data_IF_962627655587
#
_entry.id   IF_962627655587
#
_cell.length_a   1.000
_cell.length_b   1.000
_cell.length_c   1.000
_cell.angle_alpha   90.00
_cell.angle_beta   90.00
_cell.angle_gamma   90.00
#
_symmetry.space_group_name_H-M   'P 1'
#
loop_
_entity.id
_entity.type
_entity.pdbx_description
1 polymer ?
#
# COMPACT_ATOMS: atom_id res chain seq x y z
N UNK A 1 2.17 -49.29 -9.41
CA UNK A 1 2.47 -48.36 -8.40
C UNK A 1 2.07 -47.14 -8.56
N UNK A 2 0.70 -46.42 -7.51
CA UNK A 2 0.00 -46.07 -7.73
C UNK A 2 0.70 -44.69 -7.06
N UNK A 3 1.26 -43.30 -7.95
CA UNK A 3 1.73 -42.33 -6.98
C UNK A 3 0.57 -41.35 -6.52
N UNK A 4 0.17 -41.22 -5.63
CA UNK A 4 -0.97 -40.48 -5.16
C UNK A 4 -0.61 -38.73 -5.23
N UNK A 5 -1.44 -38.31 -6.15
CA UNK A 5 -1.37 -36.62 -6.09
C UNK A 5 -2.17 -36.50 -4.79
N UNK A 6 -0.98 -35.55 -4.16
CA UNK A 6 -1.77 -34.28 -2.96
C UNK A 6 -2.06 -33.23 -3.36
N UNK A 7 -3.14 -33.29 -3.91
CA UNK A 7 -3.87 -31.57 -4.78
C UNK A 7 -4.03 -30.90 -3.14
N UNK A 8 -2.99 -30.34 -2.95
CA UNK A 8 -3.35 -29.21 -2.32
C UNK A 8 -3.95 -28.08 -2.55
N UNK A 9 -5.23 -27.95 -3.16
CA UNK A 9 -6.37 -27.21 -3.56
C UNK A 9 -6.24 -25.91 -2.64
N UNK A 10 -5.56 -24.88 -2.34
CA UNK A 10 -5.65 -24.02 -1.40
C UNK A 10 -6.49 -22.77 -2.44
N UNK A 11 -7.47 -22.82 -2.25
CA UNK A 11 -8.57 -22.33 -2.82
C UNK A 11 -8.53 -20.56 -1.72
N UNK A 12 -7.55 -19.95 -1.78
CA UNK A 12 -6.83 -18.84 -1.18
C UNK A 12 -7.96 -17.85 -2.12
N UNK A 13 -9.45 -17.76 -1.84
CA UNK A 13 -10.06 -16.60 -2.48
C UNK A 13 -9.73 -15.16 -1.64
N UNK A 14 -9.17 -14.50 -2.43
CA UNK A 14 -8.16 -13.04 -2.59
C UNK A 14 -9.75 -12.67 -2.86
N UNK A 15 -10.12 -12.29 -1.13
CA UNK A 15 -11.16 -11.53 -0.86
C UNK A 15 -10.24 -10.09 -0.92
N UNK A 16 -10.16 -9.29 -2.09
CA UNK A 16 -10.12 -8.09 -2.58
C UNK A 16 -10.11 -7.22 -0.99
N UNK A 17 -9.29 -7.01 -0.46
CA UNK A 17 -9.28 -6.02 0.60
C UNK A 17 -9.66 -4.74 0.18
N UNK A 18 -11.09 -4.53 -0.28
CA UNK A 18 -11.48 -3.30 -0.41
C UNK A 18 -10.61 -2.21 0.85
N UNK A 19 -9.27 -1.35 0.60
CA UNK A 19 -9.27 -0.19 1.50
C UNK A 19 -9.89 0.36 2.13
N UNK A 20 -10.71 0.00 3.27
CA UNK A 20 -11.74 0.86 3.69
C UNK A 20 -10.86 1.91 4.16
N UNK A 21 -10.47 2.85 3.39
CA UNK A 21 -9.65 4.88 3.94
C UNK A 21 -10.26 5.17 4.70
N UNK A 22 -10.36 5.15 6.27
CA UNK A 22 -11.00 6.15 7.04
C UNK A 22 -9.66 6.84 7.46
N UNK A 23 -10.06 8.24 6.58
CA UNK A 23 -9.35 9.29 6.67
C UNK A 23 -9.45 9.42 8.79
N UNK A 24 -8.69 8.90 9.08
CA UNK A 24 -7.96 9.40 10.61
C UNK A 24 -6.70 10.38 10.41
N UNK A 25 -7.32 11.74 10.18
CA UNK A 25 -6.11 13.12 10.18
C UNK A 25 -5.87 12.84 11.56
N UNK A 26 -4.32 12.65 11.59
CA UNK A 26 -3.67 13.39 12.89
C UNK A 26 -4.00 14.76 13.12
N UNK A 27 -4.87 14.83 14.06
CA UNK A 27 -5.22 16.06 15.39
C UNK A 27 -3.85 15.79 15.98
N UNK A 28 -3.41 16.66 16.14
CA UNK A 28 -2.26 16.92 16.66
C UNK A 28 -2.93 17.66 18.30
N UNK A 29 -3.41 17.00 19.25
CA UNK A 29 -3.89 17.19 20.09
C UNK A 29 -2.75 18.52 21.03
N UNK A 30 -2.87 19.51 21.08
CA UNK A 30 -2.28 20.86 22.11
C UNK A 30 -3.56 21.14 22.66
N UNK A 31 -3.71 20.64 23.93
CA UNK A 31 -4.30 21.13 24.91
C UNK A 31 -3.50 21.17 26.21
N UNK A 32 -3.13 23.04 26.40
CA UNK A 32 -2.28 23.24 27.36
C UNK A 32 -3.48 23.54 28.40
N UNK A 33 -3.51 22.91 29.91
CA UNK A 33 -4.38 23.55 31.00
C UNK A 33 -3.13 24.14 31.66
N UNK A 34 -3.87 25.57 31.60
CA UNK A 34 -4.27 26.36 32.65
C UNK A 34 -3.61 26.07 34.14
N UNK A 35 -2.54 27.15 34.32
CA UNK A 35 -1.95 27.20 35.56
C UNK A 35 -3.17 27.58 36.69
N UNK A 36 -2.85 26.57 38.13
CA UNK A 36 -3.52 27.45 39.53
C UNK A 36 -1.78 27.52 39.96
N UNK A 37 -2.06 28.95 40.49
CA UNK A 37 -1.14 29.29 41.85
C UNK A 37 -1.40 28.96 43.05
N UNK A 38 -0.87 27.98 43.72
CA UNK A 38 -1.33 27.86 45.50
C UNK A 38 0.14 28.52 46.22
N UNK A 39 0.70 29.06 47.06
CA UNK A 39 1.08 30.27 47.62
C UNK A 39 2.19 28.90 48.81
N UNK A 40 2.88 29.31 48.93
CA UNK A 40 4.46 29.09 50.03
C UNK A 40 3.40 28.80 51.32
N UNK A 41 3.54 27.57 52.40
CA UNK A 41 3.41 27.23 53.37
C UNK A 41 4.77 26.43 54.65
N UNK A 42 5.27 26.53 55.04
CA UNK A 42 6.46 26.09 55.41
C UNK A 42 5.99 24.62 56.49
N UNK A 43 6.88 23.50 56.21
CA UNK A 43 6.99 22.65 57.40
C UNK A 43 6.06 21.75 58.05
N UNK A 44 6.85 20.59 57.59
CA UNK A 44 6.78 19.43 58.54
C UNK A 44 7.70 17.88 58.22
N UNK A 45 8.57 17.48 58.97
CA UNK A 45 9.32 16.07 58.68
C UNK A 45 8.44 14.94 58.80
N UNK A 46 8.67 14.12 57.87
CA UNK A 46 8.98 12.48 58.17
C UNK A 46 8.76 11.28 57.11
N UNK A 47 9.43 10.68 57.27
CA UNK A 47 9.67 8.76 57.18
C UNK A 47 10.30 8.69 55.73
N UNK A 48 11.58 8.52 55.54
CA UNK A 48 12.22 7.95 53.99
C UNK A 48 10.84 6.45 54.05
N UNK A 49 10.30 5.95 53.98
CA UNK A 49 9.72 4.62 53.28
C UNK A 49 10.20 3.98 52.01
N UNK A 50 10.88 3.05 52.06
CA UNK A 50 11.32 2.65 50.93
C UNK A 50 10.43 2.30 49.73
N UNK A 51 10.26 3.32 48.69
CA UNK A 51 9.41 2.85 47.94
C UNK A 51 9.83 1.35 47.04
N UNK A 52 9.06 0.71 47.14
CA UNK A 52 9.35 -1.24 47.14
C UNK A 52 9.43 -0.53 44.83
N UNK A 53 10.07 -0.71 44.28
CA UNK A 53 10.72 -0.42 42.87
C UNK A 53 9.51 -2.12 42.26
N UNK A 54 8.68 -1.75 42.00
CA UNK A 54 7.06 -2.67 41.11
C UNK A 54 8.54 -4.00 40.70
N UNK A 55 8.55 -5.10 40.46
CA UNK A 55 9.49 -6.01 39.81
C UNK A 55 8.93 -5.87 38.41
N UNK A 56 10.46 -5.91 37.37
CA UNK A 56 10.31 -5.91 35.83
C UNK A 56 9.34 -6.49 35.44
N UNK A 57 8.09 -6.10 35.11
CA UNK A 57 7.26 -6.71 34.22
C UNK A 57 7.85 -7.49 33.13
N UNK A 58 7.49 -9.19 33.69
CA UNK A 58 7.86 -9.71 32.24
C UNK A 58 7.76 -8.97 31.17
N UNK A 59 8.14 -8.69 30.04
CA UNK A 59 7.65 -8.72 28.42
C UNK A 59 7.27 -9.80 28.24
N UNK A 60 5.89 -10.15 28.43
CA UNK A 60 5.22 -11.56 27.95
C UNK A 60 4.79 -10.83 26.30
N UNK A 61 6.09 -11.18 25.34
CA UNK A 61 5.91 -11.64 24.06
C UNK A 61 4.62 -11.69 23.25
N UNK A 62 3.87 -10.43 23.21
CA UNK A 62 2.45 -10.67 22.36
C UNK A 62 2.65 -11.61 20.83
N UNK A 63 2.15 -12.81 21.22
CA UNK A 63 2.08 -13.71 19.91
C UNK A 63 1.27 -13.21 18.62
N UNK A 64 2.10 -12.79 18.23
CA UNK A 64 2.11 -12.40 16.48
C UNK A 64 1.72 -13.31 15.70
N UNK A 65 0.51 -13.17 14.92
CA UNK A 65 0.77 -13.93 13.46
C UNK A 65 1.43 -13.48 12.58
N UNK A 66 2.45 -12.80 12.67
CA UNK A 66 3.80 -12.32 12.07
C UNK A 66 4.57 -13.82 11.60
N UNK A 67 5.04 -14.23 10.12
CA UNK A 67 5.98 -15.25 10.10
C UNK A 67 7.26 -14.59 10.66
N UNK A 68 8.06 -15.52 11.48
CA UNK A 68 9.16 -14.95 12.05
C UNK A 68 10.39 -15.45 10.90
N UNK A 69 10.06 -16.63 9.81
CA UNK A 69 11.22 -16.61 8.76
C UNK A 69 11.01 -15.87 7.94
N UNK A 70 12.04 -15.66 6.96
CA UNK A 70 12.40 -15.00 5.98
C UNK A 70 11.42 -15.05 4.60
N UNK A 71 10.71 -14.22 4.33
CA UNK A 71 10.00 -14.51 2.88
C UNK A 71 11.20 -14.43 1.66
N UNK A 72 10.53 -15.50 0.60
CA UNK A 72 11.76 -15.50 -0.46
C UNK A 72 11.40 -14.60 -1.88
N UNK A 73 11.91 -13.23 -1.54
CA UNK A 73 11.63 -12.27 -2.32
C UNK A 73 11.97 -12.24 -3.66
N UNK A 74 12.72 -13.51 -3.95
CA UNK A 74 13.29 -13.67 -5.39
C UNK A 74 11.82 -14.60 -6.30
N UNK A 75 11.20 -14.48 -5.97
CA UNK A 75 9.69 -14.88 -5.77
C UNK A 75 8.96 -13.85 -6.54
N UNK A 76 9.34 -12.83 -6.25
CA UNK A 76 8.27 -11.99 -5.84
C UNK A 76 8.50 -11.18 -7.39
N UNK A 77 7.63 -10.95 -8.29
CA UNK A 77 7.52 -10.69 -9.53
C UNK A 77 6.88 -9.64 -9.66
N UNK A 78 7.95 -8.53 -10.34
CA UNK A 78 7.69 -7.38 -10.70
C UNK A 78 7.54 -7.15 -12.79
N UNK A 79 7.07 -6.13 -13.06
CA UNK A 79 6.98 -5.63 -14.85
C UNK A 79 7.08 -4.15 -14.21
N UNK A 80 7.90 -3.61 -15.23
CA UNK A 80 7.73 -2.39 -15.58
C UNK A 80 6.20 -1.55 -15.91
N UNK A 81 5.87 -0.52 -15.41
CA UNK A 81 4.35 -0.39 -15.37
C UNK A 81 4.66 0.35 -17.20
N UNK A 82 3.61 -0.17 -17.41
CA UNK A 82 3.07 0.16 -18.88
C UNK A 82 2.46 1.85 -19.09
N UNK A 83 2.72 2.92 -19.78
CA UNK A 83 2.41 3.97 -19.59
C UNK A 83 2.07 4.28 -21.11
N UNK A 84 0.63 4.49 -21.53
CA UNK A 84 -0.01 4.65 -22.82
C UNK A 84 -0.79 6.13 -22.68
N UNK A 85 -0.31 7.54 -22.52
CA UNK A 85 -0.98 8.42 -22.25
C UNK A 85 -1.94 9.13 -23.03
N UNK A 86 -3.19 9.36 -22.50
CA UNK A 86 -4.56 9.54 -23.50
C UNK A 86 -5.01 8.72 -24.09
N UNK A 87 -4.86 7.23 -23.47
CA UNK A 87 -5.48 5.85 -23.63
C UNK A 87 -6.83 5.80 -23.43
N UNK A 88 -6.81 6.50 -22.34
CA UNK A 88 -8.40 7.01 -21.35
C UNK A 88 -8.38 8.61 -21.74
N UNK A 89 -9.57 9.03 -22.33
CA UNK A 89 -10.04 10.79 -22.10
C UNK A 89 -10.27 10.42 -20.49
N UNK A 90 -10.41 11.77 -20.09
CA UNK A 90 -11.41 12.08 -18.88
C UNK A 90 -12.78 11.57 -18.04
N UNK A 91 -13.57 11.81 -19.24
CA UNK A 91 -14.92 11.17 -19.18
C UNK A 91 -14.75 9.40 -19.17
N UNK A 92 -13.76 8.30 -19.68
CA UNK A 92 -13.34 7.45 -19.42
C UNK A 92 -12.83 7.57 -17.85
N UNK A 93 -12.52 7.93 -17.69
CA UNK A 93 -11.65 8.10 -15.94
C UNK A 93 -12.55 8.41 -15.03
N UNK A 94 -13.03 9.41 -15.45
CA UNK A 94 -14.75 9.33 -14.46
C UNK A 94 -15.75 8.31 -14.50
N UNK A 95 -15.80 7.50 -15.93
CA UNK A 95 -16.62 6.25 -15.44
C UNK A 95 -16.04 5.44 -14.64
N UNK A 96 -14.84 4.90 -14.74
CA UNK A 96 -13.99 4.03 -14.26
C UNK A 96 -13.90 4.39 -12.88
N UNK A 97 -14.10 5.86 -12.32
CA UNK A 97 -13.95 6.22 -10.85
C UNK A 97 -15.39 5.74 -10.47
N UNK A 98 -16.25 6.46 -10.89
CA UNK A 98 -18.17 5.91 -10.12
C UNK A 98 -17.87 3.93 -10.58
N UNK A 99 -17.50 3.51 -11.33
CA UNK A 99 -17.47 1.82 -11.16
C UNK A 99 -16.91 1.55 -10.23
N UNK A 100 -15.80 2.18 -9.16
CA UNK A 100 -14.78 1.62 -8.29
C UNK A 100 -15.19 2.04 -7.20
N UNK A 101 -15.72 3.39 -7.32
CA UNK A 101 -16.11 3.99 -5.32
C UNK A 101 -17.18 2.94 -4.88
N UNK A 102 -17.05 2.58 -3.99
CA UNK A 102 -18.20 2.09 -2.19
C UNK A 102 -19.28 1.08 -3.41
N UNK A 103 -18.29 0.41 -4.79
CA UNK A 103 -18.63 -0.69 -5.06
C UNK A 103 -18.32 -1.90 -5.24
N UNK A 104 -18.55 -3.11 -4.33
CA UNK A 104 -17.78 -4.59 -5.14
C UNK A 104 -18.25 -5.07 -6.21
N UNK A 105 -17.27 -4.70 -7.14
CA UNK A 105 -17.16 -5.00 -8.57
C UNK A 105 -16.05 -5.95 -8.42
N UNK A 106 -15.95 -7.13 -9.71
CA UNK A 106 -14.63 -7.98 -9.55
C UNK A 106 -14.48 -7.27 -10.94
N UNK A 107 -13.05 -7.37 -10.91
CA UNK A 107 -12.35 -6.96 -11.69
C UNK A 107 -12.70 -7.34 -12.77
N UNK A 108 -12.31 -8.24 -13.37
CA UNK A 108 -13.36 -8.88 -14.24
C UNK A 108 -14.38 -8.10 -14.96
N UNK A 109 -15.62 -8.26 -13.76
CA UNK A 109 -16.63 -7.25 -14.34
C UNK A 109 -16.33 -5.19 -14.80
N UNK A 110 -15.07 -5.30 -13.92
CA UNK A 110 -15.33 -4.08 -14.47
C UNK A 110 -14.49 -3.55 -15.62
N UNK A 111 -13.40 -4.86 -16.27
CA UNK A 111 -12.97 -4.90 -17.55
C UNK A 111 -14.47 -4.85 -18.13
N UNK A 112 -14.81 -5.86 -18.31
CA UNK A 112 -16.67 -5.78 -19.10
C UNK A 112 -16.65 -4.52 -19.57
N UNK A 113 -17.15 -3.76 -18.35
CA UNK A 113 -17.89 -2.47 -18.18
C UNK A 113 -17.66 -1.52 -19.02
N UNK A 114 -15.68 -1.34 -18.61
CA UNK A 114 -14.69 -0.42 -18.80
C UNK A 114 -14.76 -0.56 -20.41
N UNK A 115 -14.72 -2.26 -21.04
CA UNK A 115 -14.41 -1.91 -22.67
C UNK A 115 -15.69 -1.50 -23.23
N UNK A 116 -16.80 -2.29 -23.29
CA UNK A 116 -18.17 -1.67 -23.20
C UNK A 116 -18.50 -0.37 -23.25
N UNK A 117 -17.48 0.48 -22.55
CA UNK A 117 -17.70 2.08 -22.77
C UNK A 117 -16.58 2.33 -23.26
N UNK A 118 -15.09 2.07 -23.20
CA UNK A 118 -14.63 2.70 -24.26
C UNK A 118 -13.14 1.01 -24.51
N UNK A 119 -13.05 0.83 -25.56
CA UNK A 119 -12.34 -0.42 -25.61
C UNK A 119 -10.79 0.14 -25.75
N UNK A 120 -10.54 1.23 -26.41
CA UNK A 120 -8.29 1.73 -25.84
C UNK A 120 -8.32 1.79 -24.24
N UNK A 121 -9.28 2.73 -23.73
CA UNK A 121 -9.13 3.02 -22.34
C UNK A 121 -8.63 1.75 -21.60
N UNK A 122 -9.98 0.14 -21.67
CA UNK A 122 -9.69 -0.88 -21.13
C UNK A 122 -8.82 -1.62 -21.49
N UNK A 123 -8.26 -1.52 -22.57
CA UNK A 123 -7.08 -1.81 -23.16
C UNK A 123 -5.11 -1.18 -22.17
N UNK A 124 -5.41 -0.45 -22.29
CA UNK A 124 -4.17 0.17 -21.51
C UNK A 124 -4.66 0.31 -19.54
N UNK A 125 -5.60 -0.30 -19.21
CA UNK A 125 -5.87 0.28 -17.26
C UNK A 125 -6.20 -1.84 -17.81
N UNK A 126 -6.56 -2.33 -18.20
CA UNK A 126 -6.51 -4.05 -17.91
C UNK A 126 -4.92 -4.39 -19.07
N UNK A 127 -4.42 -5.91 -18.39
CA UNK A 127 -3.45 -6.28 -18.85
C UNK A 127 -3.42 -7.35 -18.85
N UNK A 128 -2.78 -8.28 -20.29
CA UNK A 128 -2.32 -9.53 -19.47
C UNK A 128 -0.38 -9.54 -18.52
N UNK A 129 0.01 -10.27 -17.87
CA UNK A 129 1.05 -11.13 -18.27
C UNK A 129 2.17 -10.67 -19.00
N UNK A 130 3.00 -10.03 -19.12
CA UNK A 130 3.66 -9.58 -20.40
C UNK A 130 5.15 -8.68 -19.84
N UNK A 131 6.02 -7.97 -20.62
CA UNK A 131 7.17 -7.55 -20.29
C UNK A 131 6.56 -6.23 -19.80
N UNK A 132 5.66 -5.56 -19.67
CA UNK A 132 5.11 -4.33 -18.88
C UNK A 132 4.03 -4.64 -18.43
N UNK A 133 3.61 -3.83 -17.39
CA UNK A 133 2.11 -4.54 -16.57
C UNK A 133 1.26 -3.11 -16.57
N UNK A 134 0.02 -3.15 -17.40
CA UNK A 134 -1.18 -2.26 -17.10
C UNK A 134 -1.31 -2.22 -15.24
N UNK A 135 -1.99 -1.23 -15.11
CA UNK A 135 -2.47 -0.78 -13.82
C UNK A 135 -3.44 -2.34 -12.96
N UNK A 136 -3.74 -2.66 -14.35
CA UNK A 136 -4.40 -4.35 -13.56
C UNK A 136 -3.60 -5.57 -14.49
N UNK A 137 -3.11 -6.56 -14.16
CA UNK A 137 -2.60 -7.25 -15.01
C UNK A 137 -3.85 -9.21 -14.49
N UNK A 138 -4.24 -9.29 -15.48
CA UNK A 138 -4.45 -10.67 -15.61
C UNK A 138 -3.17 -11.71 -15.63
N UNK A 139 -2.95 -12.46 -14.77
CA UNK A 139 -2.11 -13.15 -14.57
C UNK A 139 -2.70 -14.69 -15.26
N UNK A 140 -3.63 -15.00 -15.51
CA UNK A 140 -4.44 -16.26 -16.01
C UNK A 140 -5.27 -17.07 -15.35
N UNK A 141 -4.67 -16.96 -13.90
CA UNK A 141 -6.04 -17.92 -12.35
C UNK A 141 -6.26 -16.49 -12.02
N UNK A 142 -5.79 -15.03 -11.99
CA UNK A 142 -6.40 -14.22 -11.03
C UNK A 142 -5.77 -12.88 -11.57
N UNK A 143 -6.63 -11.79 -10.90
CA UNK A 143 -5.78 -10.82 -11.13
C UNK A 143 -5.05 -9.88 -10.14
N UNK A 144 -3.98 -9.16 -10.63
CA UNK A 144 -3.46 -8.53 -9.73
C UNK A 144 -3.58 -7.14 -10.14
N UNK A 145 -3.16 -5.95 -8.69
CA UNK A 145 -3.30 -4.80 -9.21
C UNK A 145 -1.92 -4.06 -8.64
N UNK A 146 -1.38 -3.35 -9.93
CA UNK A 146 0.01 -2.90 -9.83
C UNK A 146 0.92 -1.81 -9.31
N UNK A 147 0.55 -1.83 -8.20
CA UNK A 147 0.44 -0.76 -7.18
C UNK A 147 1.98 0.41 -7.40
N UNK A 148 2.67 -0.58 -7.22
CA UNK A 148 4.46 -0.72 -7.68
C UNK A 148 4.30 -0.03 -8.93
N UNK A 149 3.47 -0.63 -9.81
CA UNK A 149 3.74 0.47 -11.45
C UNK A 149 3.36 1.97 -11.08
N UNK A 150 2.38 2.13 -10.31
CA UNK A 150 1.41 3.50 -9.78
C UNK A 150 3.14 4.20 -8.92
N UNK A 151 3.48 3.83 -8.62
CA UNK A 151 4.33 4.26 -7.70
C UNK A 151 5.59 4.52 -8.18
N UNK A 152 6.32 3.82 -9.43
CA UNK A 152 7.18 4.56 -10.31
C UNK A 152 6.63 4.97 -11.38
N UNK A 153 5.55 5.28 -11.70
CA UNK A 153 5.45 6.32 -12.57
C UNK A 153 4.63 7.78 -11.64
N UNK A 154 4.51 7.53 -10.27
CA UNK A 154 4.36 9.22 -9.32
C UNK A 154 5.91 9.44 -9.14
N UNK A 155 6.47 8.67 -8.43
CA UNK A 155 7.76 8.94 -8.20
C UNK A 155 8.86 9.30 -9.33
N UNK A 156 8.44 8.63 -10.88
CA UNK A 156 9.33 8.55 -11.63
C UNK A 156 10.78 7.48 -11.67
N UNK A 157 10.27 6.91 -11.03
CA UNK A 157 11.54 5.80 -10.52
C UNK A 157 11.26 4.73 -10.46
N UNK A 158 11.18 3.95 -11.32
CA UNK A 158 11.34 2.19 -11.51
C UNK A 158 11.69 1.48 -10.34
N UNK A 159 12.94 1.96 -10.20
CA UNK A 159 13.61 1.14 -8.80
C UNK A 159 12.70 1.81 -7.45
N UNK A 160 12.21 2.42 -7.41
CA UNK A 160 11.38 2.79 -6.17
C UNK A 160 9.83 1.89 -6.16
N UNK A 161 9.37 2.13 -7.45
CA UNK A 161 8.42 1.36 -7.66
C UNK A 161 8.29 -0.47 -7.96
N UNK A 162 9.74 -0.63 -7.85
CA UNK A 162 9.73 -2.18 -7.64
C UNK A 162 10.24 -2.28 -5.98
N UNK A 163 10.67 -1.58 -5.32
CA UNK A 163 11.00 -2.14 -3.80
C UNK A 163 9.84 -1.96 -3.34
N UNK A 164 8.95 -0.99 -3.61
CA UNK A 164 7.34 -0.61 -2.87
C UNK A 164 6.64 -2.10 -3.38
N UNK A 165 6.76 -2.42 -4.91
CA UNK A 165 5.67 -3.51 -4.89
C UNK A 165 6.17 -5.12 -4.03
N UNK A 166 8.19 -5.58 -3.94
CA UNK A 166 8.21 -5.84 -3.51
C UNK A 166 8.09 -6.31 -1.80
N UNK A 167 8.20 -4.65 -1.16
CA UNK A 167 8.18 -4.92 0.56
C UNK A 167 6.31 -5.41 0.72
N UNK A 168 5.23 -4.81 -0.74
CA UNK A 168 3.78 -5.01 -0.34
C UNK A 168 3.84 -6.32 -0.51
N UNK A 169 4.17 -7.43 -1.38
CA UNK A 169 4.35 -8.90 -1.40
C UNK A 169 4.77 -9.30 -0.09
N UNK A 170 6.05 -8.89 0.12
CA UNK A 170 6.32 -9.47 1.64
C UNK A 170 5.18 -9.77 2.23
N UNK A 171 4.98 -8.23 2.84
CA UNK A 171 4.57 -8.40 3.70
C UNK A 171 2.77 -9.09 4.26
N UNK A 172 2.59 -8.92 2.42
CA UNK A 172 1.07 -10.07 2.37
C UNK A 172 1.78 -11.66 2.40
N UNK A 173 2.56 -11.89 2.55
CA UNK A 173 3.45 -13.33 2.67
C UNK A 173 3.29 -13.45 3.63
N UNK A 174 3.93 -12.22 4.62
CA UNK A 174 4.72 -12.83 5.96
C UNK A 174 3.64 -12.24 7.13
N UNK A 175 2.22 -12.01 6.86
CA UNK A 175 1.22 -12.06 7.86
C UNK A 175 -0.07 -12.53 6.71
N UNK A 176 0.27 -13.55 6.01
CA UNK A 176 -0.68 -14.57 5.27
C UNK A 176 -2.18 -15.35 6.41
N UNK A 177 -1.23 -15.26 8.09
CA UNK A 177 -1.75 -16.12 8.86
C UNK A 177 -2.83 -15.04 9.55
N UNK A 178 -2.61 -13.99 9.52
CA UNK A 178 -3.10 -12.85 10.11
C UNK A 178 -4.90 -13.08 9.79
N UNK A 179 -6.04 -13.41 10.68
CA UNK A 179 -7.69 -13.11 10.10
C UNK A 179 -8.31 -11.78 10.21
N UNK A 180 -8.07 -10.65 10.78
CA UNK A 180 -8.11 -9.38 11.28
C UNK A 180 -7.48 -8.11 10.81
N UNK A 181 -8.41 -7.62 10.04
CA UNK A 181 -7.21 -5.90 9.97
C UNK A 181 -6.60 -5.46 10.88
N UNK A 182 -7.01 -5.48 12.23
CA UNK A 182 -5.89 -5.09 12.95
C UNK A 182 -4.77 -6.06 13.15
N UNK A 183 -5.36 -7.38 13.22
CA UNK A 183 -3.62 -8.39 13.38
C UNK A 183 -2.60 -8.37 12.32
N UNK A 184 -3.42 -8.16 10.75
CA UNK A 184 -2.86 -7.60 9.93
C UNK A 184 -2.14 -6.20 9.90
N UNK A 185 -2.50 -5.20 10.52
CA UNK A 185 -1.97 -4.27 10.74
C UNK A 185 -0.23 -4.10 11.53
N UNK A 186 -1.31 -4.83 12.77
CA UNK A 186 0.49 -5.04 13.97
C UNK A 186 1.65 -6.33 13.15
N UNK A 187 1.20 -7.14 12.71
CA UNK A 187 1.88 -7.88 11.44
C UNK A 187 2.74 -6.99 10.78
N UNK A 188 2.31 -6.32 10.23
CA UNK A 188 2.93 -5.27 8.96
C UNK A 188 4.25 -4.44 9.23
N UNK A 189 3.85 -3.92 11.09
CA UNK A 189 5.07 -3.22 11.86
C UNK A 189 5.88 -4.69 12.38
N UNK A 190 5.59 -6.09 12.58
CA UNK A 190 6.18 -6.68 13.35
C UNK A 190 7.01 -7.62 12.56
N UNK A 191 6.54 -7.78 10.81
CA UNK A 191 7.31 -8.36 9.67
C UNK A 191 8.75 -7.75 9.24
N UNK A 192 8.34 -6.39 9.57
CA UNK A 192 9.03 -5.26 9.15
C UNK A 192 10.24 -4.92 9.90
N UNK A 193 9.87 -5.01 11.28
CA UNK A 193 10.67 -4.93 12.09
C UNK A 193 12.45 -5.24 12.15
N UNK A 194 13.18 -4.45 12.76
CA UNK A 194 14.54 -5.15 12.60
C UNK A 194 14.47 -6.72 12.90
N UNK A 195 15.19 -7.19 12.03
CA UNK A 195 15.65 -8.92 11.91
C UNK A 195 13.83 -10.03 11.90
N UNK A 196 12.72 -9.23 11.18
CA UNK A 196 11.72 -9.47 10.81
C UNK A 196 11.62 -9.78 9.38
N UNK A 197 11.07 -11.01 9.10
CA UNK A 197 10.60 -11.58 8.01
C UNK A 197 11.02 -10.84 6.10
N UNK A 198 10.35 -9.33 6.97
CA UNK A 198 10.77 -8.33 5.19
C UNK A 198 11.21 -7.01 5.81
N UNK A 199 12.36 -6.73 6.75
CA UNK A 199 13.40 -6.31 7.12
C UNK A 199 14.07 -5.57 5.80
N UNK A 200 14.60 -6.45 5.11
CA UNK A 200 15.20 -6.39 4.08
C UNK A 200 14.84 -5.59 2.60
N UNK A 201 13.51 -6.58 2.53
CA UNK A 201 12.54 -5.61 1.65
C UNK A 201 12.57 -4.17 2.22
N UNK A 202 12.21 -3.75 3.12
CA UNK A 202 12.29 -2.39 3.76
C UNK A 202 12.97 -1.39 3.57
N UNK A 203 14.90 -2.30 3.83
CA UNK A 203 15.71 -1.56 3.68
C UNK A 203 15.83 -1.13 2.44
N UNK A 204 15.23 -2.14 1.10
CA UNK A 204 15.87 -1.86 -0.08
C UNK A 204 14.54 -0.80 -0.23
N UNK A 205 13.45 -0.62 -0.21
CA UNK A 205 12.20 0.56 -0.35
C UNK A 205 12.65 1.72 0.09
N UNK A 206 13.59 2.04 1.43
CA UNK A 206 13.97 3.09 1.73
C UNK A 206 15.22 4.10 1.47
N UNK A 207 15.71 3.03 1.04
CA UNK A 207 16.63 2.99 0.02
C UNK A 207 16.84 3.75 -1.43
N UNK A 208 15.46 3.32 -2.16
CA UNK A 208 15.39 3.36 -3.67
C UNK A 208 14.00 4.71 -4.09
N UNK A 209 13.51 5.00 -2.42
CA UNK A 209 12.07 6.01 -2.64
C UNK A 209 12.51 6.62 -1.88
N UNK A 210 13.50 6.77 -0.76
CA UNK A 210 13.37 7.99 0.04
C UNK A 210 12.29 8.47 0.23
N UNK A 211 12.28 9.98 0.89
CA UNK A 211 11.13 10.31 1.52
C UNK A 211 10.16 10.74 0.99
N UNK A 212 10.21 11.01 -0.40
CA UNK A 212 9.57 10.91 -1.33
C UNK A 212 7.51 10.19 -1.35
N UNK A 213 7.80 9.10 -1.36
CA UNK A 213 7.19 7.70 -1.90
C UNK A 213 6.07 7.69 -0.64
N UNK A 214 6.13 8.08 0.41
CA UNK A 214 5.01 7.85 1.12
C UNK A 214 3.74 8.65 1.08
N UNK A 215 3.83 9.87 0.13
CA UNK A 215 2.79 10.28 -0.31
C UNK A 215 1.74 9.97 -1.77
N UNK A 216 2.43 8.83 -2.12
CA UNK A 216 2.31 7.89 -3.26
C UNK A 216 1.34 6.78 -3.05
N UNK A 217 1.62 6.08 -1.49
CA UNK A 217 1.67 4.97 -1.25
C UNK A 217 0.22 4.59 -1.03
N UNK A 218 -0.73 5.80 -0.49
CA UNK A 218 -2.44 5.49 -0.21
C UNK A 218 -2.77 6.51 -0.91
N UNK A 219 -2.15 7.19 -2.73
CA UNK A 219 -3.21 7.29 -3.41
C UNK A 219 -2.86 6.43 -4.45
N UNK A 220 -1.71 5.61 -4.60
CA UNK A 220 -1.93 4.40 -5.62
C UNK A 220 -2.62 3.17 -5.09
N UNK A 221 -2.61 3.16 -3.89
CA UNK A 221 -3.39 1.95 -3.54
C UNK A 221 -5.44 2.21 -4.12
N UNK A 222 -5.20 3.31 -4.74
CA UNK A 222 -6.41 3.98 -4.58
C UNK A 222 -6.70 3.33 -6.70
N UNK A 223 -7.56 2.51 -6.92
CA UNK A 223 -7.85 1.81 -8.77
C UNK A 223 -7.56 2.72 -9.39
N UNK A 224 -8.33 3.89 -9.21
CA UNK A 224 -8.57 5.11 -9.85
C UNK A 224 -6.83 5.86 -10.43
N UNK A 225 -6.46 6.16 -9.38
CA UNK A 225 -5.09 6.81 -9.35
C UNK A 225 -4.01 6.19 -10.60
N UNK A 226 -4.04 4.72 -10.41
CA UNK A 226 -2.92 3.81 -11.10
C UNK A 226 -4.11 3.85 -13.12
N UNK A 227 -4.91 3.83 -12.78
CA UNK A 227 -5.48 4.18 -14.13
C UNK A 227 -5.18 5.91 -14.80
N UNK A 228 -5.53 6.43 -14.24
CA UNK A 228 -5.11 8.03 -14.67
C UNK A 228 -3.55 7.94 -14.39
N UNK A 229 -2.69 7.40 -14.29
CA UNK A 229 -1.22 7.93 -13.97
C UNK A 229 -0.92 7.31 -15.36
N UNK A 230 -0.82 6.10 -15.49
CA UNK A 230 -0.82 5.09 -16.52
C UNK A 230 -1.53 4.99 -17.81
N UNK A 231 -2.36 5.92 -18.20
CA UNK A 231 -3.69 5.73 -19.03
C UNK A 231 -4.25 6.98 -19.82
N UNK A 232 -4.26 7.82 -18.60
CA UNK A 232 -4.82 9.86 -18.79
C UNK A 232 -4.03 10.07 -19.37
N UNK A 233 -4.84 11.12 -20.14
CA UNK A 233 -3.42 12.43 -20.41
C UNK A 233 -2.20 13.10 -19.42
N UNK A 234 -1.39 13.14 -20.13
CA UNK A 234 0.30 14.05 -19.70
C UNK A 234 -0.73 15.31 -19.25
N UNK A 235 -0.41 16.28 -18.22
CA UNK A 235 -0.15 17.05 -17.84
C UNK A 235 0.04 17.49 -19.22
N UNK A 236 -0.02 19.04 -19.67
CA UNK A 236 0.56 19.59 -20.54
C UNK A 236 1.16 20.66 -20.11
N UNK A 237 2.59 19.88 -20.21
CA UNK A 237 3.86 20.68 -19.64
C UNK A 237 3.69 22.06 -20.25
N UNK A 238 3.05 23.20 -19.67
CA UNK A 238 2.47 24.38 -19.75
C UNK A 238 3.66 25.64 -21.05
N UNK A 239 3.51 24.79 -22.32
CA UNK A 239 4.18 25.59 -23.16
C UNK A 239 3.19 26.87 -23.69
N UNK A 240 3.41 28.11 -23.47
CA UNK A 240 3.42 28.90 -24.15
C UNK A 240 3.95 30.19 -23.76
N UNK A 241 5.24 29.99 -24.13
CA UNK A 241 5.84 31.05 -24.74
C UNK A 241 5.18 31.58 -25.49
N UNK A 242 4.31 32.93 -25.07
CA UNK A 242 3.76 34.49 -25.63
C UNK A 242 4.55 35.19 -25.86
N UNK A 243 6.01 35.11 -26.86
CA UNK A 243 6.08 35.88 -26.72
C UNK A 243 5.40 37.36 -28.34
N UNK A 244 5.10 38.41 -27.43
CA UNK A 244 4.22 39.26 -28.15
C UNK A 244 5.44 40.37 -28.48
N UNK A 245 5.43 40.76 -30.51
CA UNK A 245 6.22 41.39 -30.53
C UNK A 245 6.27 43.02 -30.86
N UNK A 246 7.12 43.74 -29.98
CA UNK A 246 6.94 45.23 -29.88
C UNK A 246 8.22 45.96 -31.52
#
# INVERSE_FOLDING_TARGET
>A
MVRNLFALASAIAVAGIVSMVNAVGCTSGGEAVGGARVTDDAGDTRDAGKREVPPPTEYVEKETCALKEKVDLASIRFQPPRILPGACSADDLEFFRNATVGKAVSLVKLEEILRDHSTTCAACVFGRDGDTWAPFVDLGDRYVVNVGGCVAVATKNVPCGKAYHVLRECQELGCSQCKTSVDQRECFDAVQADGGACAEALATYDSECGSSSVAYEDECGLNYVAARLQCGETPDDGGSDGGDGG
#
